data_IF_171561386529
#
_entry.id   IF_171561386529
#
_cell.length_a   1.000
_cell.length_b   1.000
_cell.length_c   1.000
_cell.angle_alpha   90.00
_cell.angle_beta   90.00
_cell.angle_gamma   90.00
#
_symmetry.space_group_name_H-M   'P 1'
#
loop_
_entity.id
_entity.type
_entity.pdbx_description
1 polymer ?
#
# COMPACT_ATOMS: atom_id res chain seq x y z
N UNK A 1 -10.96 18.93 23.77
CA UNK A 1 -10.36 17.91 22.15
C UNK A 1 -9.56 18.82 21.88
N UNK A 2 -8.14 18.87 21.79
CA UNK A 2 -7.21 19.68 21.13
C UNK A 2 -7.57 19.07 19.45
N UNK A 3 -6.96 20.29 18.42
CA UNK A 3 -7.52 20.16 17.26
C UNK A 3 -6.08 18.89 16.35
N UNK A 4 -5.60 18.92 17.14
CA UNK A 4 -4.45 17.89 16.74
C UNK A 4 -5.24 16.00 17.39
N UNK A 5 -5.45 16.46 18.66
CA UNK A 5 -6.23 14.83 18.61
C UNK A 5 -7.35 14.37 17.96
N UNK A 6 -8.13 15.71 17.73
CA UNK A 6 -8.79 15.48 16.08
C UNK A 6 -8.86 15.08 15.12
N UNK A 7 -7.28 15.33 14.22
CA UNK A 7 -6.81 14.93 13.29
C UNK A 7 -6.38 13.29 13.54
N UNK A 8 -5.65 13.06 14.65
CA UNK A 8 -5.42 11.87 14.83
C UNK A 8 -6.78 10.70 14.81
N UNK A 9 -7.73 11.01 15.78
CA UNK A 9 -8.89 10.16 15.26
C UNK A 9 -9.31 10.10 14.13
N UNK A 10 -9.62 10.84 13.52
CA UNK A 10 -9.74 11.10 12.16
C UNK A 10 -9.12 9.72 11.12
N UNK A 11 -7.84 10.22 10.97
CA UNK A 11 -6.55 9.54 10.71
C UNK A 11 -6.77 7.81 10.86
N UNK A 12 -6.92 7.67 11.99
CA UNK A 12 -6.79 5.98 12.44
C UNK A 12 -8.29 5.72 11.60
N UNK A 13 -9.33 6.66 11.40
CA UNK A 13 -10.42 6.12 11.29
C UNK A 13 -10.64 5.79 9.59
N UNK A 14 -9.74 6.61 8.90
CA UNK A 14 -9.48 6.54 7.83
C UNK A 14 -8.80 5.27 7.23
N UNK A 15 -7.72 5.27 8.49
CA UNK A 15 -6.87 3.60 8.20
C UNK A 15 -7.30 2.16 8.45
N UNK A 16 -8.29 2.20 9.43
CA UNK A 16 -9.00 1.26 9.98
C UNK A 16 -10.35 1.03 8.99
N UNK A 17 -10.68 1.71 8.36
CA UNK A 17 -11.90 1.96 7.49
C UNK A 17 -11.75 1.60 6.01
N UNK A 18 -10.48 1.90 5.69
CA UNK A 18 -9.79 1.50 4.62
C UNK A 18 -9.11 -0.30 4.77
N UNK A 19 -8.65 -0.34 5.75
CA UNK A 19 -8.37 -2.21 5.73
C UNK A 19 -9.75 -2.59 6.10
N UNK A 20 -10.85 -2.00 6.46
CA UNK A 20 -11.96 -3.13 6.75
C UNK A 20 -12.35 -3.10 5.27
N UNK A 21 -12.08 -2.36 3.81
CA UNK A 21 -12.66 -2.68 2.45
C UNK A 21 -11.74 -3.27 2.37
N UNK A 22 -10.43 -3.46 2.61
CA UNK A 22 -9.49 -4.82 2.04
C UNK A 22 -9.82 -6.38 2.51
N UNK A 23 -10.28 -5.92 3.73
CA UNK A 23 -10.45 -7.81 4.49
C UNK A 23 -11.95 -8.06 3.46
N UNK A 24 -13.12 -6.72 3.75
CA UNK A 24 -13.85 -7.43 2.97
C UNK A 24 -14.08 -7.62 0.77
N UNK A 25 -13.16 -7.06 0.53
CA UNK A 25 -12.63 -7.23 -0.86
C UNK A 25 -12.21 -8.76 -1.13
N UNK A 26 -11.26 -9.06 -0.12
CA UNK A 26 -10.36 -10.22 0.22
C UNK A 26 -11.27 -11.50 0.58
N UNK A 27 -12.49 -11.20 1.48
CA UNK A 27 -13.52 -11.79 1.26
C UNK A 27 -14.34 -12.59 0.29
N UNK A 28 -14.61 -11.37 -0.79
CA UNK A 28 -15.55 -12.11 -2.13
C UNK A 28 -13.94 -12.27 -2.86
N UNK A 29 -13.30 -12.18 -2.79
CA UNK A 29 -11.10 -12.61 -3.77
C UNK A 29 -11.38 -14.42 -3.00
N UNK A 30 -11.60 -14.52 -2.36
CA UNK A 30 -11.62 -16.14 -1.82
C UNK A 30 -9.94 -15.80 -1.79
N UNK A 31 -9.77 -15.17 -1.05
CA UNK A 31 -7.85 -14.47 -0.81
C UNK A 31 -7.99 -14.55 0.60
N UNK A 32 -8.78 -14.59 1.99
CA UNK A 32 -8.29 -14.67 3.16
C UNK A 32 -8.22 -15.93 3.93
N UNK A 33 -7.27 -16.55 4.39
CA UNK A 33 -6.46 -17.63 5.43
C UNK A 33 -7.45 -18.52 5.18
N UNK A 34 -8.48 -18.49 5.89
CA UNK A 34 -9.44 -20.07 5.56
C UNK A 34 -9.89 -20.07 4.21
N UNK A 35 -9.70 -19.32 3.19
CA UNK A 35 -10.29 -19.43 2.04
C UNK A 35 -8.95 -20.39 0.92
N UNK A 36 -7.61 -19.52 1.64
CA UNK A 36 -6.98 -20.42 0.94
C UNK A 36 -6.82 -22.09 1.49
N UNK A 37 -6.84 -23.08 0.26
CA UNK A 37 -6.84 -24.41 0.05
C UNK A 37 -5.80 -25.09 0.85
N UNK A 38 -5.11 -24.79 1.95
CA UNK A 38 -4.19 -25.49 2.38
C UNK A 38 -2.85 -25.93 1.21
N UNK A 39 -2.69 -24.80 1.00
CA UNK A 39 -1.45 -24.70 0.20
C UNK A 39 0.08 -24.99 -0.24
N UNK A 40 0.03 -26.33 -0.71
CA UNK A 40 1.61 -27.63 -0.09
C UNK A 40 2.71 -26.51 -0.98
N UNK A 41 2.32 -25.69 -1.96
CA UNK A 41 3.20 -24.96 -2.19
C UNK A 41 3.46 -23.43 -1.39
N UNK A 42 5.05 -22.99 -1.53
CA UNK A 42 5.26 -21.19 -1.32
C UNK A 42 6.16 -21.09 -1.51
N UNK A 43 6.80 -19.66 -1.56
CA UNK A 43 7.49 -19.66 -2.30
C UNK A 43 8.07 -17.92 -1.43
N UNK A 44 9.08 -17.83 -0.81
CA UNK A 44 9.47 -17.32 0.14
C UNK A 44 10.83 -15.88 -0.19
N UNK A 45 11.13 -16.23 -1.57
CA UNK A 45 12.32 -15.07 -2.41
C UNK A 45 13.60 -15.51 -1.53
N UNK A 46 14.42 -14.64 -1.90
CA UNK A 46 14.97 -14.10 -0.60
C UNK A 46 14.73 -13.13 0.48
N UNK A 47 13.64 -13.20 1.23
CA UNK A 47 12.95 -12.23 2.23
C UNK A 47 13.35 -13.36 3.50
N UNK A 48 14.32 -13.35 3.82
CA UNK A 48 14.83 -13.73 5.51
C UNK A 48 13.65 -13.61 6.50
N UNK A 49 12.86 -12.63 6.20
CA UNK A 49 11.54 -12.88 6.94
C UNK A 49 10.50 -14.13 7.03
N UNK A 50 10.22 -14.24 5.94
CA UNK A 50 9.40 -15.32 4.98
C UNK A 50 10.19 -17.06 5.62
N UNK A 51 11.44 -16.74 5.61
CA UNK A 51 12.21 -17.95 5.43
C UNK A 51 12.13 -17.99 7.25
N UNK A 52 12.33 -17.22 7.86
CA UNK A 52 12.28 -17.12 9.24
C UNK A 52 10.29 -17.74 10.24
N UNK A 53 9.65 -17.01 9.54
CA UNK A 53 8.13 -17.56 9.92
C UNK A 53 8.47 -19.02 9.16
N UNK A 54 8.77 -19.36 8.46
CA UNK A 54 7.95 -21.07 7.94
C UNK A 54 9.02 -21.71 8.66
N UNK A 55 10.12 -21.29 9.09
CA UNK A 55 10.92 -21.96 10.21
C UNK A 55 10.63 -22.48 11.46
N UNK A 56 9.82 -21.30 12.12
CA UNK A 56 8.92 -21.33 12.91
C UNK A 56 7.95 -21.70 13.09
N UNK A 57 7.23 -22.72 11.72
CA UNK A 57 6.22 -22.91 11.32
C UNK A 57 4.72 -22.16 12.02
N UNK A 58 4.69 -21.33 11.43
CA UNK A 58 4.02 -19.90 12.17
C UNK A 58 2.81 -20.18 10.78
N UNK A 59 2.97 -20.27 9.99
CA UNK A 59 1.94 -20.67 9.16
C UNK A 59 1.42 -21.44 8.92
N UNK A 60 1.95 -22.47 9.05
CA UNK A 60 1.30 -23.46 8.87
C UNK A 60 0.17 -24.37 10.46
N UNK A 61 0.73 -23.65 11.18
CA UNK A 61 -0.33 -23.81 12.28
C UNK A 61 -1.56 -22.99 12.01
N UNK A 62 -1.22 -21.96 11.45
CA UNK A 62 -2.73 -20.87 10.96
C UNK A 62 -3.56 -21.98 9.90
N UNK A 63 -2.64 -22.41 8.91
CA UNK A 63 -3.87 -22.92 7.95
C UNK A 63 -3.95 -24.45 8.08
N UNK A 64 -3.15 -25.56 8.62
CA UNK A 64 -3.64 -26.72 8.53
C UNK A 64 -4.65 -26.75 9.42
N UNK A 65 -5.15 -25.97 10.30
CA UNK A 65 -6.38 -26.35 10.78
C UNK A 65 -7.62 -25.14 10.44
N UNK A 66 -8.79 -25.88 10.00
CA UNK A 66 -9.59 -24.98 9.20
C UNK A 66 -10.30 -23.96 10.35
N UNK A 67 -10.10 -24.34 11.55
CA UNK A 67 -10.99 -23.49 12.59
C UNK A 67 -10.47 -22.46 13.45
N UNK A 68 -8.67 -22.45 12.95
CA UNK A 68 -7.47 -21.76 13.79
C UNK A 68 -7.68 -20.57 12.25
N UNK A 69 -7.87 -21.02 11.29
CA UNK A 69 -7.86 -20.01 10.03
C UNK A 69 -9.04 -19.14 10.02
N UNK A 70 -9.88 -19.98 10.40
CA UNK A 70 -11.57 -19.62 10.76
C UNK A 70 -11.37 -18.11 12.01
N UNK A 71 -10.96 -18.81 12.98
CA UNK A 71 -10.72 -17.60 14.51
C UNK A 71 -9.77 -16.57 13.88
N UNK A 72 -8.42 -16.94 13.15
CA UNK A 72 -7.70 -15.90 12.84
C UNK A 72 -8.63 -14.65 11.95
N UNK A 73 -9.30 -15.53 10.68
CA UNK A 73 -9.81 -14.17 9.97
C UNK A 73 -11.01 -13.26 10.58
N UNK A 74 -11.87 -13.86 11.48
CA UNK A 74 -12.47 -13.62 12.23
C UNK A 74 -12.05 -12.62 13.10
N UNK A 75 -10.95 -12.62 14.25
CA UNK A 75 -10.15 -11.69 14.91
C UNK A 75 -9.55 -10.67 14.19
N UNK A 76 -9.14 -11.04 13.07
CA UNK A 76 -8.86 -9.90 11.93
C UNK A 76 -9.59 -8.61 11.37
N UNK A 77 -10.56 -9.20 11.66
CA UNK A 77 -11.92 -8.71 11.11
C UNK A 77 -12.36 -7.78 12.11
N UNK A 78 -12.76 -8.60 13.43
CA UNK A 78 -13.12 -8.01 14.41
C UNK A 78 -12.17 -7.12 15.17
N UNK A 79 -10.71 -7.28 15.15
CA UNK A 79 -9.81 -6.18 15.73
C UNK A 79 -9.97 -4.60 14.93
N UNK A 80 -10.02 -5.07 13.51
CA UNK A 80 -10.02 -4.02 12.75
C UNK A 80 -10.74 -2.84 12.73
N UNK A 81 -12.43 -3.78 12.77
CA UNK A 81 -13.87 -2.92 13.25
C UNK A 81 -13.38 -2.29 14.54
N UNK A 82 -12.95 -3.02 15.38
CA UNK A 82 -13.27 -2.65 16.77
C UNK A 82 -12.21 -1.30 17.02
N UNK A 83 -10.87 -0.71 15.97
CA UNK A 83 -9.50 -0.18 15.77
C UNK A 83 -10.46 0.95 14.93
N UNK A 84 -11.40 0.43 14.56
CA UNK A 84 -12.44 1.67 13.54
C UNK A 84 -13.30 2.52 14.47
N UNK A 85 -13.87 2.02 15.33
CA UNK A 85 -15.27 2.49 15.88
C UNK A 85 -14.43 3.10 17.12
N UNK A 86 -13.71 2.51 17.84
CA UNK A 86 -13.19 3.00 18.73
C UNK A 86 -11.62 4.36 18.57
N UNK A 87 -11.38 4.62 17.11
CA UNK A 87 -10.40 5.49 16.70
C UNK A 87 -9.21 5.15 16.92
N UNK A 88 -8.52 4.00 17.40
CA UNK A 88 -7.33 3.35 18.15
C UNK A 88 -7.13 3.72 19.32
N UNK A 89 -7.69 3.64 20.03
CA UNK A 89 -8.04 4.43 21.51
C UNK A 89 -7.25 3.73 22.36
N UNK A 90 -7.51 2.17 21.82
CA UNK A 90 -6.94 1.03 22.69
C UNK A 90 -5.94 -0.06 22.09
N UNK A 91 -4.08 0.67 22.77
CA UNK A 91 -3.34 0.19 22.34
C UNK A 91 -2.98 -1.08 21.92
N UNK A 92 -3.52 -2.51 23.18
CA UNK A 92 -3.39 -3.52 23.09
C UNK A 92 -3.52 -4.20 21.86
N UNK A 93 -4.77 -3.47 21.25
CA UNK A 93 -5.50 -4.46 20.60
C UNK A 93 -5.27 -3.67 19.14
N UNK A 94 -4.78 -2.48 19.30
CA UNK A 94 -4.26 -2.02 17.63
C UNK A 94 -2.84 -2.78 17.68
N UNK A 95 -2.13 -3.03 18.96
CA UNK A 95 -0.96 -3.90 18.30
C UNK A 95 -1.10 -5.44 17.95
N UNK A 96 -2.67 -5.77 18.51
CA UNK A 96 -2.51 -6.97 18.21
C UNK A 96 -2.96 -7.23 17.13
N UNK A 97 -3.69 -6.27 16.55
CA UNK A 97 -4.23 -5.77 14.91
C UNK A 97 -2.79 -6.12 14.08
N UNK A 98 -2.07 -4.90 14.37
CA UNK A 98 -1.04 -4.86 13.03
C UNK A 98 -0.13 -6.04 13.39
N UNK A 99 0.22 -6.76 14.53
CA UNK A 99 0.89 -7.62 14.18
C UNK A 99 -0.24 -8.73 13.63
N UNK A 100 -1.37 -8.76 13.67
CA UNK A 100 -2.59 -10.05 12.65
C UNK A 100 -2.14 -9.38 11.17
N UNK A 101 -2.01 -8.12 10.98
CA UNK A 101 -2.12 -7.56 9.55
C UNK A 101 -0.36 -8.51 9.04
N UNK A 102 0.27 -7.82 9.46
CA UNK A 102 1.68 -8.73 9.01
C UNK A 102 1.81 -9.65 9.17
N UNK A 103 1.12 -10.46 9.93
CA UNK A 103 1.17 -12.02 9.98
C UNK A 103 0.16 -12.15 8.32
N UNK A 104 -0.88 -11.95 8.31
CA UNK A 104 -1.67 -11.88 6.90
C UNK A 104 -0.83 -11.75 5.77
N UNK A 105 -0.32 -10.52 6.02
CA UNK A 105 0.97 -10.33 4.45
C UNK A 105 2.22 -11.17 4.17
N UNK A 106 2.86 -11.97 5.04
CA UNK A 106 3.45 -12.61 5.07
C UNK A 106 3.05 -14.14 3.98
N UNK A 107 1.77 -14.26 4.95
CA UNK A 107 1.04 -15.68 4.97
C UNK A 107 0.80 -16.04 3.42
N UNK A 108 -0.13 -14.44 3.18
CA UNK A 108 -0.85 -14.39 1.56
C UNK A 108 0.41 -14.20 0.50
N UNK A 109 1.81 -13.66 0.67
CA UNK A 109 2.52 -13.56 -0.38
C UNK A 109 3.43 -14.32 0.10
N UNK A 110 3.61 -15.45 0.88
CA UNK A 110 4.05 -16.86 0.79
C UNK A 110 3.35 -17.65 -0.02
N UNK A 111 2.25 -17.94 -0.02
CA UNK A 111 0.79 -19.03 -0.75
C UNK A 111 0.53 -18.96 -1.97
N UNK A 112 0.28 -17.25 -1.76
CA UNK A 112 0.05 -16.66 -3.72
C UNK A 112 1.15 -17.15 -4.53
N UNK A 113 2.71 -17.46 -3.74
CA UNK A 113 3.85 -17.46 -4.87
C UNK A 113 3.75 -15.83 -5.75
N UNK A 114 3.32 -15.03 -5.09
CA UNK A 114 3.65 -13.57 -5.77
C UNK A 114 3.84 -12.44 -4.75
N UNK A 115 4.70 -12.05 -4.16
CA UNK A 115 5.07 -10.97 -3.78
C UNK A 115 4.29 -9.76 -3.91
N UNK A 116 2.96 -10.00 -3.55
CA UNK A 116 2.13 -8.79 -3.24
C UNK A 116 2.43 -7.53 -1.80
N UNK A 117 3.28 -6.60 -2.40
CA UNK A 117 3.58 -5.64 -2.09
C UNK A 117 2.62 -4.67 -1.30
N UNK A 118 1.71 -4.68 -2.37
CA UNK A 118 0.63 -3.40 -2.07
C UNK A 118 -0.24 -3.45 -0.41
N UNK A 119 0.29 -4.60 0.29
CA UNK A 119 -0.57 -4.41 1.70
C UNK A 119 0.08 -4.07 2.51
N UNK A 120 1.68 -3.68 2.25
CA UNK A 120 2.28 -2.96 3.16
C UNK A 120 1.19 -1.95 3.84
N UNK A 121 0.81 -0.82 3.18
CA UNK A 121 0.64 0.01 3.74
C UNK A 121 -0.47 -0.22 5.33
N UNK A 122 -1.27 -1.14 4.56
CA UNK A 122 -2.06 -1.97 6.43
C UNK A 122 -1.18 -2.55 6.96
N UNK A 123 -0.64 -3.04 6.66
CA UNK A 123 0.43 -3.40 7.47
C UNK A 123 0.96 -2.12 8.33
N UNK A 124 1.68 -1.57 7.82
CA UNK A 124 3.06 -0.53 8.80
C UNK A 124 2.50 0.83 9.23
N UNK A 125 0.15 1.00 8.55
CA UNK A 125 0.39 1.83 8.95
C UNK A 125 -0.58 2.45 10.67
N UNK A 126 -1.04 1.14 11.29
CA UNK A 126 -1.50 0.73 12.03
C UNK A 126 -0.44 0.85 13.67
N UNK A 127 1.11 0.67 13.34
CA UNK A 127 1.97 0.65 14.39
C UNK A 127 2.40 2.29 14.70
N UNK A 128 1.90 3.47 13.49
CA UNK A 128 1.50 4.79 14.08
C UNK A 128 0.62 4.92 15.17
N UNK A 129 -0.09 4.39 15.05
CA UNK A 129 -0.89 4.72 16.68
C UNK A 129 -1.13 4.32 17.62
N UNK A 130 0.03 3.52 17.89
CA UNK A 130 0.49 3.17 19.33
C UNK A 130 0.96 4.01 19.87
N UNK A 131 1.80 5.02 19.16
CA UNK A 131 2.86 5.85 19.61
C UNK A 131 1.34 7.11 20.85
N UNK A 132 2.08 7.26 21.83
CA UNK A 132 1.34 7.96 22.98
C UNK A 132 1.40 9.61 22.93
N UNK A 133 2.85 9.96 22.59
CA UNK A 133 3.34 11.19 22.42
C UNK A 133 2.89 12.12 20.91
N UNK A 134 2.21 12.77 20.94
CA UNK A 134 1.74 13.65 19.50
C UNK A 134 3.07 14.02 18.94
N UNK A 135 4.26 14.44 19.81
CA UNK A 135 5.24 14.84 18.86
C UNK A 135 6.12 13.43 18.14
N UNK A 136 6.05 12.38 18.92
CA UNK A 136 6.30 11.20 18.34
C UNK A 136 5.64 10.77 17.30
N UNK A 137 4.26 10.76 17.51
CA UNK A 137 3.01 10.19 16.27
C UNK A 137 3.57 10.78 15.00
N UNK A 138 3.82 12.16 15.22
CA UNK A 138 4.00 13.13 14.30
C UNK A 138 5.20 12.88 13.22
N UNK A 139 6.32 12.51 14.36
CA UNK A 139 7.46 12.06 13.89
C UNK A 139 7.47 11.07 12.56
N UNK A 140 6.51 9.92 13.53
CA UNK A 140 6.19 8.28 12.77
C UNK A 140 5.39 8.79 11.40
N UNK A 141 4.31 9.58 11.67
CA UNK A 141 3.69 9.73 10.58
C UNK A 141 4.05 10.57 9.52
N UNK A 142 5.26 11.20 9.80
CA UNK A 142 6.32 12.27 9.02
C UNK A 142 7.25 11.43 7.80
N UNK A 143 7.85 10.34 8.59
CA UNK A 143 8.74 9.03 8.12
C UNK A 143 7.69 8.27 7.53
N UNK A 144 6.53 7.68 7.39
CA UNK A 144 5.72 7.07 6.78
C UNK A 144 5.21 7.75 5.10
N UNK A 145 4.65 9.15 5.23
CA UNK A 145 4.57 10.07 4.65
C UNK A 145 5.90 10.07 3.71
N UNK A 146 7.06 10.29 4.30
CA UNK A 146 8.53 10.17 3.31
C UNK A 146 8.92 9.15 2.61
N UNK A 147 8.33 7.61 3.01
CA UNK A 147 8.22 5.97 2.82
C UNK A 147 7.24 6.42 1.73
N UNK A 148 6.16 6.45 1.90
CA UNK A 148 4.78 6.75 0.56
C UNK A 148 5.93 7.50 -0.61
N UNK A 149 6.19 8.75 -0.02
CA UNK A 149 7.47 9.39 -1.69
C UNK A 149 8.33 8.52 -1.78
N UNK A 150 9.26 7.59 -1.07
CA UNK A 150 10.05 7.70 -1.30
C UNK A 150 9.71 5.65 -2.47
N UNK A 151 8.70 5.05 -2.04
CA UNK A 151 8.39 3.88 -2.83
C UNK A 151 7.96 4.92 -4.56
N UNK A 152 7.13 6.00 -4.55
CA UNK A 152 6.75 6.42 -5.47
C UNK A 152 8.49 6.71 -6.59
N UNK A 153 9.10 7.82 -5.78
CA UNK A 153 10.51 8.25 -6.17
C UNK A 153 11.69 6.68 -6.88
N UNK A 154 11.15 6.42 -5.87
CA UNK A 154 12.24 4.74 -6.38
C UNK A 154 11.73 4.17 -7.57
N UNK A 155 10.07 4.31 -7.82
CA UNK A 155 9.61 3.37 -8.85
C UNK A 155 9.96 4.44 -10.14
N UNK A 156 9.85 5.45 -10.30
CA UNK A 156 11.13 6.32 -11.27
C UNK A 156 12.01 6.61 -11.29
N UNK A 157 12.73 6.30 -10.43
CA UNK A 157 14.36 5.97 -10.65
C UNK A 157 14.57 5.01 -11.21
N UNK A 158 14.02 3.56 -10.71
CA UNK A 158 14.29 2.55 -11.66
C UNK A 158 13.95 2.27 -13.03
N UNK A 159 12.70 3.19 -13.39
CA UNK A 159 12.00 3.36 -14.65
C UNK A 159 12.76 4.20 -15.51
N UNK A 160 13.44 5.26 -15.26
CA UNK A 160 14.21 6.15 -15.79
C UNK A 160 15.50 6.17 -16.34
N UNK A 161 16.29 5.70 -14.84
CA UNK A 161 17.35 5.67 -15.33
C UNK A 161 18.37 3.91 -15.42
N UNK A 162 17.65 3.48 -14.05
CA UNK A 162 18.18 2.08 -14.42
C UNK A 162 18.29 1.03 -15.70
N UNK A 163 16.41 0.87 -16.04
CA UNK A 163 16.45 0.60 -17.15
C UNK A 163 16.14 1.26 -18.62
N UNK A 164 16.25 2.91 -18.26
CA UNK A 164 16.69 3.66 -19.57
C UNK A 164 15.18 3.19 -20.19
N UNK A 165 14.18 3.41 -19.64
CA UNK A 165 12.81 2.91 -20.27
C UNK A 165 12.55 3.96 -20.78
N UNK A 166 12.63 5.13 -20.29
CA UNK A 166 12.05 6.62 -21.06
C UNK A 166 12.39 6.65 -22.12
N UNK A 167 13.65 5.96 -22.97
CA UNK A 167 14.37 6.25 -23.77
C UNK A 167 13.73 5.49 -25.32
N UNK A 168 12.93 3.99 -24.62
CA UNK A 168 12.51 3.15 -25.90
C UNK A 168 10.77 3.32 -26.35
N UNK A 169 10.66 3.93 -27.47
CA UNK A 169 9.79 4.59 -27.92
C UNK A 169 8.39 3.08 -27.58
N UNK A 170 8.96 1.70 -27.69
CA UNK A 170 7.73 0.62 -27.51
C UNK A 170 7.12 0.75 -26.00
N UNK A 171 8.05 0.82 -25.22
CA UNK A 171 7.91 0.29 -24.09
C UNK A 171 6.46 0.34 -23.12
N UNK A 172 5.61 1.28 -23.55
CA UNK A 172 4.22 1.54 -23.64
C UNK A 172 3.87 -0.08 -23.90
N UNK A 173 3.31 -0.31 -25.28
CA UNK A 173 2.90 -0.95 -25.90
C UNK A 173 3.57 -2.83 -25.22
N UNK A 174 4.89 -2.61 -25.38
CA UNK A 174 5.59 -4.33 -24.67
C UNK A 174 5.25 -4.28 -23.14
N UNK A 175 4.82 -3.36 -22.41
CA UNK A 175 4.47 -3.30 -21.29
C UNK A 175 2.63 -4.33 -21.41
N UNK A 176 1.67 -3.62 -22.09
CA UNK A 176 0.76 -3.94 -22.06
C UNK A 176 0.58 -5.29 -22.80
N UNK A 177 0.86 -5.59 -23.44
CA UNK A 177 0.97 -6.72 -24.45
C UNK A 177 0.85 -8.17 -23.64
N UNK A 178 1.92 -8.16 -22.67
CA UNK A 178 2.59 -9.46 -21.64
C UNK A 178 1.22 -9.23 -20.47
N UNK A 179 1.38 -8.19 -19.66
CA UNK A 179 0.04 -8.16 -18.76
C UNK A 179 -1.32 -8.30 -19.19
N UNK A 180 -1.59 -8.00 -19.95
CA UNK A 180 -3.02 -8.26 -20.58
C UNK A 180 -3.16 -9.79 -21.73
N UNK A 181 -2.33 -9.84 -21.51
CA UNK A 181 -2.50 -11.48 -22.85
C UNK A 181 -3.17 -12.06 -22.34
N UNK A 182 -3.48 -12.66 -20.89
CA UNK A 182 -4.37 -13.35 -20.88
C UNK A 182 -5.50 -13.15 -20.47
N UNK A 183 -6.01 -11.47 -20.15
CA UNK A 183 -7.59 -11.19 -20.76
C UNK A 183 -7.87 -11.18 -22.28
N UNK A 184 -7.09 -10.84 -22.72
CA UNK A 184 -7.46 -10.42 -24.57
C UNK A 184 -7.17 -11.60 -25.11
N UNK A 185 -6.90 -12.84 -24.54
CA UNK A 185 -7.54 -14.35 -25.22
C UNK A 185 -8.59 -14.58 -24.41
N UNK A 186 -9.28 -14.45 -23.36
CA UNK A 186 -10.05 -15.07 -22.61
C UNK A 186 -11.44 -14.56 -22.68
N UNK A 187 -11.44 -12.91 -22.92
CA UNK A 187 -12.17 -11.88 -23.19
C UNK A 187 -12.48 -11.31 -24.24
N UNK A 188 -12.39 -12.27 -25.09
CA UNK A 188 -12.26 -10.84 -26.59
C UNK A 188 -13.64 -9.80 -26.82
N UNK A 189 -13.50 -9.35 -27.81
CA UNK A 189 -14.33 -8.01 -28.08
C UNK A 189 -15.13 -7.24 -26.82
N UNK A 190 -14.33 -7.43 -25.98
CA UNK A 190 -14.98 -6.16 -24.83
C UNK A 190 -14.49 -4.92 -25.01
N UNK A 191 -15.33 -4.11 -24.37
CA UNK A 191 -14.70 -2.19 -24.33
C UNK A 191 -13.43 -2.60 -23.79
N UNK A 192 -12.89 -2.99 -22.85
CA UNK A 192 -11.40 -2.88 -22.47
C UNK A 192 -10.51 -3.39 -23.33
N UNK A 193 -10.80 -4.66 -24.00
CA UNK A 193 -9.97 -5.84 -24.57
C UNK A 193 -9.69 -4.60 -26.35
N UNK A 194 -11.11 -3.92 -26.01
CA UNK A 194 -10.46 -2.81 -27.43
C UNK A 194 -9.38 -2.12 -27.68
N UNK A 195 -9.59 -1.15 -25.96
CA UNK A 195 -8.95 0.07 -25.76
C UNK A 195 -7.31 -0.54 -25.66
N UNK A 196 -7.23 -1.91 -24.95
CA UNK A 196 -5.56 -2.66 -24.82
C UNK A 196 -5.18 -2.63 -26.54
N UNK A 197 -6.20 -3.67 -27.50
CA UNK A 197 -5.66 -3.22 -28.80
C UNK A 197 -5.30 -2.19 -29.53
N UNK A 198 -6.33 -1.29 -29.10
CA UNK A 198 -5.73 0.21 -29.39
C UNK A 198 -4.37 0.69 -28.91
N UNK A 199 -4.12 0.53 -27.70
CA UNK A 199 -2.79 1.10 -27.66
C UNK A 199 -1.70 0.48 -28.00
N UNK A 200 -1.94 -0.61 -27.80
CA UNK A 200 -0.71 -2.49 -28.81
C UNK A 200 -0.78 -1.76 -29.95
N UNK A 201 -1.57 -0.97 -30.85
CA UNK A 201 -1.67 -1.06 -32.48
C UNK A 201 -0.90 1.17 -32.35
N UNK A 202 -1.15 1.55 -31.50
CA UNK A 202 -0.73 2.72 -31.67
C UNK A 202 0.39 2.75 -30.47
N UNK A 203 1.69 2.64 -30.58
CA UNK A 203 2.74 2.78 -29.70
C UNK A 203 3.11 3.84 -29.01
N UNK A 204 3.13 4.55 -30.05
CA UNK A 204 3.25 6.33 -29.25
C UNK A 204 2.35 6.79 -28.55
N UNK A 205 0.87 6.74 -28.51
CA UNK A 205 0.20 6.73 -27.52
C UNK A 205 0.33 6.06 -26.77
N UNK A 206 0.85 5.11 -26.40
CA UNK A 206 1.03 4.06 -25.28
C UNK A 206 2.04 4.09 -24.65
N UNK A 207 3.22 4.94 -25.49
CA UNK A 207 4.56 5.45 -24.71
C UNK A 207 4.58 6.83 -24.29
N UNK A 208 3.16 7.99 -24.95
CA UNK A 208 3.06 8.95 -24.40
C UNK A 208 2.45 8.60 -22.31
N UNK A 209 1.35 7.64 -22.42
CA UNK A 209 0.70 7.31 -21.28
C UNK A 209 1.89 6.70 -20.54
N UNK A 210 2.73 5.81 -21.07
CA UNK A 210 4.21 5.82 -19.92
C UNK A 210 4.78 6.46 -19.58
N UNK A 211 5.27 7.84 -20.33
CA UNK A 211 5.69 9.06 -19.97
C UNK A 211 5.14 9.80 -18.82
N UNK A 212 3.79 9.95 -19.04
CA UNK A 212 2.64 10.45 -18.12
C UNK A 212 2.84 9.78 -17.09
N UNK A 213 3.00 8.30 -16.77
CA UNK A 213 3.18 7.83 -15.40
C UNK A 213 4.48 8.15 -14.75
N UNK A 214 5.27 7.78 -15.44
CA UNK A 214 6.95 8.28 -14.68
C UNK A 214 7.03 9.60 -14.54
N UNK A 215 6.43 10.93 -15.02
CA UNK A 215 6.74 12.01 -15.10
C UNK A 215 5.53 11.94 -13.44
N UNK A 216 4.42 11.28 -13.42
CA UNK A 216 3.73 11.50 -12.10
C UNK A 216 4.57 11.37 -11.14
N UNK A 217 5.56 9.72 -10.88
CA UNK A 217 6.19 9.61 -10.23
C UNK A 217 7.27 10.51 -9.50
N UNK A 218 7.85 11.08 -10.62
CA UNK A 218 9.02 11.96 -10.77
C UNK A 218 8.19 13.19 -9.60
N UNK A 219 7.38 14.24 -9.80
CA UNK A 219 6.42 15.01 -9.10
C UNK A 219 6.95 14.31 -7.74
N UNK A 220 6.70 13.52 -7.17
CA UNK A 220 6.89 13.03 -5.86
C UNK A 220 7.97 13.54 -5.41
N UNK A 221 8.99 13.34 -6.10
CA UNK A 221 10.47 13.95 -5.23
C UNK A 221 10.10 15.52 -4.86
N UNK A 222 9.02 16.10 -5.46
CA UNK A 222 9.00 17.75 -4.74
C UNK A 222 8.84 17.65 -3.21
N UNK A 223 7.81 16.35 -3.07
CA UNK A 223 7.50 16.25 -1.52
C UNK A 223 8.84 16.05 -0.38
N UNK A 224 9.87 15.44 -1.18
CA UNK A 224 11.06 15.52 0.00
C UNK A 224 11.34 16.69 0.46
N UNK A 225 11.26 17.85 -0.33
CA UNK A 225 11.90 18.75 -0.17
C UNK A 225 10.98 20.08 0.54
N UNK A 226 9.77 19.55 0.65
CA UNK A 226 8.24 20.41 0.84
C UNK A 226 7.33 19.82 1.33
N UNK A 227 6.46 20.32 2.24
CA UNK A 227 5.14 20.02 2.25
C UNK A 227 3.92 20.55 2.32
N UNK A 228 4.61 21.94 1.23
CA UNK A 228 3.43 22.90 0.78
C UNK A 228 2.49 22.29 -0.60
N UNK A 229 3.32 20.95 -1.01
CA UNK A 229 2.56 20.28 -2.26
C UNK A 229 1.41 18.87 -1.92
N UNK A 230 1.65 18.72 -0.96
CA UNK A 230 1.41 17.41 -0.35
C UNK A 230 -0.20 17.14 -0.30
N UNK A 231 -0.98 18.19 -0.74
CA UNK A 231 -2.40 17.70 -1.38
C UNK A 231 -2.50 17.58 -2.62
N UNK A 232 -1.51 18.02 -3.54
CA UNK A 232 -1.73 18.20 -5.02
C UNK A 232 -0.74 16.87 -5.02
N UNK A 233 -0.15 16.61 -4.26
CA UNK A 233 0.66 14.88 -4.33
C UNK A 233 0.05 13.97 -3.97
N UNK A 234 -0.86 14.03 -3.10
CA UNK A 234 -2.05 13.15 -3.08
C UNK A 234 -2.91 12.53 -4.34
N UNK A 235 -3.85 13.57 -4.78
CA UNK A 235 -4.65 13.33 -5.95
C UNK A 235 -3.70 12.65 -7.17
N UNK A 236 -1.86 13.10 -7.38
CA UNK A 236 -1.29 12.91 -8.30
C UNK A 236 -1.28 11.62 -8.28
N UNK A 237 -0.67 10.75 -6.98
CA UNK A 237 -0.69 9.30 -6.49
C UNK A 237 -2.08 8.48 -7.18
N UNK A 238 -3.34 9.24 -6.75
CA UNK A 238 -4.43 8.43 -7.68
C UNK A 238 -4.73 8.46 -8.80
N UNK A 239 -4.27 9.34 -9.14
CA UNK A 239 -4.31 9.23 -10.58
C UNK A 239 -3.69 8.76 -11.29
N UNK A 240 -2.17 9.01 -10.95
CA UNK A 240 -0.97 7.77 -11.29
C UNK A 240 -1.44 5.62 -11.12
N UNK A 241 -2.16 5.79 -9.96
CA UNK A 241 -2.29 4.70 -10.02
C UNK A 241 -3.83 3.97 -10.39
N UNK A 242 -4.56 4.82 -11.13
CA UNK A 242 -5.76 4.79 -11.87
C UNK A 242 -5.26 4.51 -13.61
N UNK A 243 -4.37 5.02 -14.25
CA UNK A 243 -3.48 5.15 -15.33
C UNK A 243 -2.90 3.79 -15.17
N UNK A 244 -1.75 3.20 -14.25
CA UNK A 244 -1.25 2.12 -14.34
C UNK A 244 -1.87 0.83 -14.06
N UNK A 245 -3.33 0.94 -13.84
CA UNK A 245 -4.59 -0.06 -13.71
C UNK A 245 -4.75 -0.50 -15.32
N UNK A 246 -4.72 1.00 -16.04
CA UNK A 246 -5.42 0.57 -17.54
C UNK A 246 -4.34 0.72 -18.23
N UNK A 247 -3.24 0.67 -17.69
CA UNK A 247 -1.83 0.38 -18.97
C UNK A 247 -0.99 -0.70 -18.54
N UNK A 248 -1.38 -1.22 -17.25
CA UNK A 248 -0.07 -1.71 -16.97
C UNK A 248 -0.77 -3.58 -15.82
N UNK A 249 -2.34 -3.32 -16.04
CA UNK A 249 -2.81 -3.82 -15.22
C UNK A 249 -2.65 -4.46 -13.77
N UNK A 250 -1.84 -3.31 -13.30
CA UNK A 250 -1.31 -3.56 -11.92
C UNK A 250 -2.04 -2.64 -10.69
N UNK A 251 -3.05 -2.75 -10.19
CA UNK A 251 -3.59 -2.14 -9.25
C UNK A 251 -3.38 -2.35 -8.01
N UNK A 252 -1.99 -1.08 -7.43
CA UNK A 252 -1.84 -1.24 -5.95
C UNK A 252 -2.72 -0.43 -5.05
N UNK A 253 -4.04 -1.05 -5.32
CA UNK A 253 -5.24 -0.52 -4.35
C UNK A 253 -4.54 -0.18 -2.90
N UNK A 254 -4.07 -1.26 -2.34
CA UNK A 254 -3.91 -1.32 -0.97
C UNK A 254 -2.79 -0.42 -0.45
N UNK A 255 -1.41 -0.22 -1.45
CA UNK A 255 -0.63 1.01 -0.89
C UNK A 255 -1.39 2.08 -0.86
N UNK A 256 -2.77 2.71 -1.64
CA UNK A 256 -2.95 3.94 -1.62
C UNK A 256 -3.87 4.39 -0.18
N UNK A 257 -3.75 3.67 0.93
CA UNK A 257 -3.84 4.18 2.65
C UNK A 257 -2.93 4.57 2.76
N UNK A 258 -1.43 4.67 2.40
CA UNK A 258 -0.23 5.46 2.42
C UNK A 258 -0.31 7.14 2.07
N UNK A 259 -1.47 7.30 1.13
CA UNK A 259 -2.19 8.58 0.75
C UNK A 259 -2.02 9.65 2.14
N UNK A 260 -3.21 8.84 2.75
CA UNK A 260 -3.71 9.63 3.85
C UNK A 260 -2.53 10.72 4.77
N UNK A 261 -1.44 9.57 4.58
CA UNK A 261 -0.19 10.28 5.27
C UNK A 261 0.11 11.76 4.77
N UNK A 262 -0.10 12.36 3.50
CA UNK A 262 0.05 13.13 2.80
C UNK A 262 -0.82 14.44 3.17
N UNK A 263 -2.67 13.78 3.66
CA UNK A 263 -2.65 15.16 4.05
C UNK A 263 -3.12 15.47 5.44
N UNK A 264 -1.92 15.37 6.04
CA UNK A 264 -1.31 15.45 7.29
C UNK A 264 -0.82 17.35 7.35
N UNK A 265 -2.04 17.68 8.11
CA UNK A 265 -1.01 19.59 8.17
C UNK A 265 0.21 19.64 8.53
N UNK A 266 0.60 20.81 8.28
CA UNK A 266 2.05 20.97 9.18
C UNK A 266 1.73 21.80 10.61
N UNK A 267 2.16 21.00 11.43
CA UNK A 267 1.85 20.74 12.80
C UNK A 267 2.74 21.81 13.36
N UNK A 268 2.35 23.07 13.71
CA UNK A 268 2.72 24.16 14.67
C UNK A 268 3.35 24.27 16.26
N UNK A 269 2.62 22.73 16.21
CA UNK A 269 3.27 22.41 18.10
C UNK A 269 4.83 22.12 17.69
N UNK A 270 5.17 20.96 16.83
CA UNK A 270 6.40 20.48 16.33
C UNK A 270 7.67 22.27 16.54
N UNK A 271 7.02 23.15 15.42
CA UNK A 271 7.93 24.31 15.42
C UNK A 271 8.15 24.96 16.08
N UNK A 272 6.85 24.87 17.65
CA UNK A 272 7.04 25.44 18.53
C UNK A 272 8.19 24.68 19.58
N UNK A 273 7.77 23.34 19.79
CA UNK A 273 8.85 22.58 20.81
C UNK A 273 10.36 22.84 20.18
N UNK A 274 10.94 22.80 18.86
CA UNK A 274 12.13 23.04 18.60
C UNK A 274 12.94 24.39 18.65
N UNK A 275 11.94 25.56 18.68
CA UNK A 275 12.48 27.24 18.76
C UNK A 275 12.23 26.93 20.47
N UNK A 276 11.24 26.52 21.37
CA UNK A 276 11.41 27.06 22.52
C UNK A 276 13.09 25.81 23.21
N UNK A 277 13.36 24.52 22.77
CA UNK A 277 14.41 23.93 23.08
C UNK A 277 15.73 24.74 22.76
N UNK A 278 15.74 25.38 21.54
CA UNK A 278 16.48 26.05 20.69
C UNK A 278 16.80 27.55 22.00
N UNK A 279 16.10 27.46 22.38
CA UNK A 279 16.67 28.94 23.23
C UNK A 279 16.81 28.55 24.78
N UNK A 280 17.12 27.20 24.72
CA UNK A 280 17.55 27.17 26.19
C UNK A 280 19.05 26.30 25.94
N UNK A 281 19.77 26.42 24.40
CA UNK A 281 20.93 25.82 24.24
C UNK A 281 22.21 27.74 24.56
#
# INVERSE_FOLDING_TARGET
>A
MNNTELNRTHFARYTYGFALLIIIYRFFSFALVHQLQTPVLFENSLDYTYWLFHYLKIPQLLLYNKTTSILFDTWLFLSTLYCFIYAARYKLIVLLNAISWSCYAIFYNSFSCHHNYTIIGVMILPYAFMVKNEIKFNLVWGFYRDLNLYILADAFIFKAFINKNIFYTRIGSEIIKPNQSIYLLQTPGTWLTKIYSFFIQHPHLAYTGFILMVFMQMLCLIGFFTKKYDKYLFYIVIIFHVINYFFVDVMFLELLILNVTLLHKKNTAIEKYFRYNKNRV
#
